data_IF_455650995337
#
_entry.id   IF_455650995337
#
_cell.length_a   1.000
_cell.length_b   1.000
_cell.length_c   1.000
_cell.angle_alpha   90.00
_cell.angle_beta   90.00
_cell.angle_gamma   90.00
#
_symmetry.space_group_name_H-M   'P 1'
#
loop_
_entity.id
_entity.type
_entity.pdbx_description
1 polymer ?
#
# COMPACT_ATOMS: atom_id res chain seq x y z
N UNK A 1 14.61 -11.55 6.23
CA UNK A 1 14.54 -12.73 6.40
C UNK A 1 14.18 -13.90 5.54
N UNK A 2 14.51 -15.21 5.56
CA UNK A 2 14.33 -16.38 5.28
C UNK A 2 12.82 -16.70 5.26
N UNK A 3 11.77 -16.56 4.37
CA UNK A 3 10.28 -16.38 4.81
C UNK A 3 9.72 -15.25 5.59
N UNK A 4 10.06 -14.02 5.40
CA UNK A 4 9.29 -13.27 5.88
C UNK A 4 8.23 -12.88 5.07
N UNK A 5 7.19 -12.79 6.18
CA UNK A 5 5.83 -12.32 6.40
C UNK A 5 5.33 -10.97 5.36
N UNK A 6 6.07 -10.03 5.27
CA UNK A 6 6.36 -8.97 4.32
C UNK A 6 6.18 -8.88 3.00
N UNK A 7 7.35 -9.08 2.61
CA UNK A 7 7.81 -9.45 1.42
C UNK A 7 6.49 -10.23 0.31
N UNK A 8 5.82 -10.94 0.61
CA UNK A 8 4.51 -11.35 -0.18
C UNK A 8 3.71 -10.55 -0.43
N UNK A 9 3.43 -9.39 0.41
CA UNK A 9 2.31 -8.33 0.03
C UNK A 9 3.49 -7.11 -0.99
N UNK A 10 4.44 -7.29 -0.64
CA UNK A 10 4.93 -6.02 -1.57
C UNK A 10 5.36 -6.46 -3.19
N UNK A 11 5.64 -7.69 -3.20
CA UNK A 11 5.81 -8.35 -4.30
C UNK A 11 4.44 -8.85 -5.11
N UNK A 12 3.22 -8.56 -4.42
CA UNK A 12 1.80 -8.73 -4.75
C UNK A 12 1.30 -7.29 -5.57
N UNK A 13 1.53 -5.93 -4.44
CA UNK A 13 1.55 -4.45 -5.04
C UNK A 13 2.33 -4.47 -5.99
N UNK A 14 3.35 -4.32 -6.38
CA UNK A 14 4.47 -4.09 -7.61
C UNK A 14 3.89 -5.21 -8.74
N UNK A 15 3.22 -6.90 -8.80
CA UNK A 15 2.83 -7.23 -9.88
C UNK A 15 1.95 -6.55 -10.18
N UNK A 16 1.16 -5.67 -9.30
CA UNK A 16 -0.32 -5.57 -9.96
C UNK A 16 -0.32 -4.01 -10.52
N UNK A 17 0.65 -3.39 -10.01
CA UNK A 17 0.48 -1.59 -10.24
C UNK A 17 1.87 -1.39 -10.31
N UNK A 18 3.31 -2.03 -10.26
CA UNK A 18 4.43 -1.47 -10.47
C UNK A 18 5.28 -0.48 -11.76
N UNK A 19 4.52 -0.60 -12.96
CA UNK A 19 4.88 0.20 -14.09
C UNK A 19 4.53 1.60 -13.59
N UNK A 20 3.94 1.59 -12.86
CA UNK A 20 2.93 3.21 -12.65
C UNK A 20 2.59 3.10 -11.36
N UNK A 21 3.54 2.71 -10.24
CA UNK A 21 3.44 2.99 -8.77
C UNK A 21 4.55 3.51 -8.18
N UNK A 22 4.52 4.46 -7.07
CA UNK A 22 5.90 5.06 -6.57
C UNK A 22 5.18 4.51 -5.24
N UNK A 23 5.93 4.26 -4.53
CA UNK A 23 6.45 3.99 -3.02
C UNK A 23 7.37 5.04 -2.07
N UNK A 24 6.86 5.53 -1.38
CA UNK A 24 7.28 6.23 0.34
C UNK A 24 7.03 4.72 1.07
N UNK A 25 8.24 4.93 1.50
CA UNK A 25 9.27 3.79 2.43
C UNK A 25 9.21 4.40 3.63
N UNK A 26 8.65 3.69 5.28
CA UNK A 26 9.46 4.40 6.13
C UNK A 26 10.72 3.03 6.56
N UNK A 27 12.03 3.54 6.95
CA UNK A 27 13.09 3.17 7.53
C UNK A 27 12.46 2.19 8.70
N UNK A 28 12.73 0.83 8.14
CA UNK A 28 12.72 -0.15 8.66
C UNK A 28 13.01 -2.28 8.15
N UNK A 29 12.09 -2.79 8.69
CA UNK A 29 12.29 -4.30 7.41
C UNK A 29 12.66 -3.97 6.20
N UNK A 30 11.50 -3.16 5.79
CA UNK A 30 10.78 -2.92 4.49
C UNK A 30 12.07 -2.06 3.68
N UNK A 31 12.63 -1.48 4.59
CA UNK A 31 13.96 -0.73 3.72
C UNK A 31 15.57 -1.50 3.36
N UNK A 32 15.55 -2.55 3.89
CA UNK A 32 16.58 -3.98 4.05
C UNK A 32 15.99 -4.72 3.01
N UNK A 33 15.18 -5.37 2.87
CA UNK A 33 14.67 -5.61 2.04
C UNK A 33 14.24 -5.40 0.90
N UNK A 34 13.73 -4.16 0.76
CA UNK A 34 13.44 -3.38 -0.38
C UNK A 34 15.00 -2.30 -1.03
N UNK A 35 15.20 -2.21 -0.46
CA UNK A 35 16.61 -1.79 -0.91
C UNK A 35 17.64 -2.10 -1.03
N UNK A 36 18.04 -3.50 -0.35
CA UNK A 36 19.32 -4.11 -0.58
C UNK A 36 19.23 -5.32 -1.74
N UNK A 37 20.19 -5.20 -2.80
CA UNK A 37 20.48 -6.33 -3.36
C UNK A 37 20.81 -7.33 -3.07
N UNK A 38 20.34 -9.06 -3.37
CA UNK A 38 19.35 -9.50 -3.85
C UNK A 38 18.25 -9.65 -3.26
N UNK A 39 17.79 -8.89 -2.08
CA UNK A 39 16.61 -9.61 -1.31
C UNK A 39 15.37 -8.29 -1.91
N UNK A 40 15.58 -7.51 -2.80
CA UNK A 40 14.66 -6.58 -2.95
C UNK A 40 13.60 -7.57 -3.74
N UNK A 41 12.82 -7.37 -4.15
CA UNK A 41 11.29 -7.85 -4.34
C UNK A 41 10.80 -6.67 -5.67
N UNK A 42 11.41 -5.74 -5.91
CA UNK A 42 11.24 -4.85 -6.66
C UNK A 42 11.94 -4.82 -8.32
N UNK A 43 11.47 -4.45 -9.60
CA UNK A 43 11.97 -5.56 -10.57
C UNK A 43 11.22 -4.58 -11.91
N UNK A 44 11.60 -4.52 -12.74
CA UNK A 44 11.23 -3.80 -14.20
C UNK A 44 10.61 -4.77 -14.91
N UNK A 45 9.70 -4.31 -15.33
CA UNK A 45 8.93 -5.09 -16.82
C UNK A 45 9.66 -5.19 -18.22
N UNK A 46 8.93 -6.05 -19.05
CA UNK A 46 9.56 -6.35 -19.95
C UNK A 46 9.57 -4.51 -21.36
N UNK A 47 9.26 -3.90 -20.64
CA UNK A 47 8.86 -2.78 -21.17
C UNK A 47 10.10 -1.67 -20.36
N UNK A 48 10.46 -1.77 -19.29
CA UNK A 48 11.80 -1.48 -18.97
C UNK A 48 11.27 -0.31 -17.54
N UNK A 49 9.72 -0.62 -17.46
CA UNK A 49 8.93 -0.02 -16.54
C UNK A 49 8.82 -0.79 -14.72
N UNK A 50 9.02 -0.34 -13.99
CA UNK A 50 8.93 -0.68 -12.39
C UNK A 50 8.60 0.85 -11.65
N UNK A 51 7.91 0.34 -10.29
CA UNK A 51 8.04 1.09 -9.38
C UNK A 51 9.28 2.31 -9.03
N UNK A 52 9.20 3.07 -8.75
CA UNK A 52 9.91 4.02 -8.02
C UNK A 52 9.86 4.11 -6.52
N UNK A 53 11.07 3.80 -5.92
CA UNK A 53 10.87 3.43 -4.43
C UNK A 53 11.94 4.46 -4.20
N UNK A 54 11.08 5.26 -3.00
CA UNK A 54 11.73 6.09 -2.04
C UNK A 54 11.81 5.93 -0.82
N UNK A 55 12.69 5.73 0.58
CA UNK A 55 13.11 5.72 1.38
C UNK A 55 13.05 6.73 2.36
N UNK A 56 11.94 6.95 3.57
CA UNK A 56 12.04 7.88 4.29
C UNK A 56 13.08 7.75 5.58
N UNK A 57 12.33 8.66 6.48
CA UNK A 57 12.93 8.44 7.74
C UNK A 57 11.57 7.30 8.91
N UNK A 58 12.08 6.90 9.99
CA UNK A 58 10.87 6.06 10.46
C UNK A 58 9.66 7.04 10.99
N UNK A 59 9.97 7.69 11.25
CA UNK A 59 8.55 9.05 11.63
C UNK A 59 8.23 9.44 10.81
N UNK A 60 8.56 10.03 9.61
CA UNK A 60 7.85 11.17 8.62
C UNK A 60 7.44 10.65 7.57
N UNK A 61 7.02 9.14 7.33
CA UNK A 61 7.23 8.23 6.21
C UNK A 61 5.66 9.18 5.62
N UNK A 62 4.86 9.05 6.43
CA UNK A 62 3.11 9.50 6.74
C UNK A 62 3.28 10.95 5.71
N UNK A 63 3.90 11.82 6.33
CA UNK A 63 3.96 12.97 5.61
C UNK A 63 4.46 13.23 4.43
N UNK A 64 5.96 12.05 4.31
CA UNK A 64 6.74 12.20 3.01
C UNK A 64 5.97 12.10 1.88
N UNK A 65 5.13 10.67 2.10
CA UNK A 65 4.21 10.23 1.25
C UNK A 65 2.98 10.81 0.81
N UNK A 66 2.61 11.78 2.00
CA UNK A 66 1.58 12.85 1.54
C UNK A 66 1.66 13.79 0.79
N UNK A 67 3.02 14.84 0.54
CA UNK A 67 3.76 15.47 0.43
C UNK A 67 4.05 14.87 -1.67
N UNK A 68 4.57 13.51 -1.48
CA UNK A 68 4.42 12.91 -3.21
C UNK A 68 3.25 12.59 -3.68
N UNK A 69 1.86 12.34 -2.65
CA UNK A 69 0.59 12.77 -3.08
C UNK A 69 0.21 14.20 -4.07
N UNK A 70 0.11 15.31 -3.41
CA UNK A 70 -0.07 16.81 -3.37
C UNK A 70 0.96 16.92 -4.96
N UNK A 71 2.53 16.21 -4.53
CA UNK A 71 3.24 17.09 -5.87
C UNK A 71 2.64 15.96 -7.25
N UNK A 72 2.40 14.84 -7.44
CA UNK A 72 2.07 13.98 -8.54
C UNK A 72 0.82 14.73 -8.79
N UNK A 73 -0.26 14.86 -7.76
CA UNK A 73 -1.66 16.05 -8.20
C UNK A 73 -1.31 17.50 -8.86
N UNK A 74 -0.32 17.82 -8.21
CA UNK A 74 -0.21 19.66 -9.02
C UNK A 74 0.66 19.15 -10.73
N UNK A 75 1.45 18.42 -10.08
CA UNK A 75 2.42 17.86 -11.53
C UNK A 75 1.09 17.57 -12.78
N UNK A 76 0.81 16.85 -12.49
CA UNK A 76 -0.62 15.98 -13.20
C UNK A 76 -1.67 17.19 -13.73
N UNK A 77 -2.05 18.06 -12.67
CA UNK A 77 -2.69 19.03 -12.80
C UNK A 77 -1.89 20.27 -14.19
N UNK A 78 -0.95 20.26 -13.86
CA UNK A 78 -0.14 21.16 -15.03
C UNK A 78 0.10 20.75 -16.36
N UNK A 79 0.78 19.24 -16.59
CA UNK A 79 0.27 18.47 -17.50
C UNK A 79 -1.05 18.39 -18.39
N UNK A 80 -2.18 18.39 -17.25
CA UNK A 80 -3.63 18.41 -17.74
C UNK A 80 -3.52 19.88 -18.88
N UNK A 81 -3.46 21.26 -18.06
CA UNK A 81 -3.59 22.49 -18.98
C UNK A 81 -2.48 22.27 -20.30
N UNK A 82 -1.48 21.50 -20.42
CA UNK A 82 -0.77 21.23 -21.64
C UNK A 82 -1.76 20.49 -22.49
N UNK A 83 -1.93 19.36 -22.12
CA UNK A 83 -2.53 18.78 -23.16
C UNK A 83 -4.02 19.01 -23.59
N UNK A 84 -4.52 20.36 -22.57
CA UNK A 84 -5.63 20.78 -22.99
C UNK A 84 -5.72 22.04 -23.87
N UNK A 85 -4.43 22.69 -24.26
CA UNK A 85 -3.59 23.29 -25.10
C UNK A 85 -3.57 22.71 -26.26
N UNK A 86 -3.30 21.47 -26.57
CA UNK A 86 -2.56 20.58 -27.33
C UNK A 86 -4.14 20.02 -27.94
N UNK A 87 -5.30 19.90 -27.38
CA UNK A 87 -6.05 19.06 -27.61
C UNK A 87 -7.01 20.60 -29.00
N UNK A 88 -6.53 21.55 -28.85
CA UNK A 88 -6.79 22.67 -29.60
C UNK A 88 -6.12 22.88 -31.38
N UNK A 89 -4.93 22.40 -30.82
CA UNK A 89 -4.03 21.70 -32.39
C UNK A 89 -4.64 20.76 -33.05
N UNK A 90 -5.12 20.90 -34.14
CA UNK A 90 -5.44 19.75 -35.01
C UNK A 90 -4.84 18.39 -35.43
N UNK A 91 -3.33 18.66 -35.31
CA UNK A 91 -2.08 18.26 -35.45
C UNK A 91 -2.45 16.82 -33.89
N UNK A 92 -2.77 16.99 -32.59
CA UNK A 92 -2.76 16.38 -31.47
C UNK A 92 -4.36 16.17 -31.07
N UNK A 93 -5.38 16.87 -31.57
CA UNK A 93 -6.54 17.18 -31.14
C UNK A 93 -7.45 15.71 -30.76
N UNK A 94 -7.17 14.82 -31.50
CA UNK A 94 -7.86 13.22 -31.56
C UNK A 94 -7.24 12.90 -29.92
N UNK A 95 -6.08 12.38 -30.16
CA UNK A 95 -5.24 11.91 -29.29
C UNK A 95 -5.39 12.30 -27.49
N UNK A 96 -4.92 13.73 -27.16
CA UNK A 96 -5.19 14.37 -26.63
C UNK A 96 -6.65 14.92 -25.65
N UNK A 97 -7.40 14.93 -26.54
CA UNK A 97 -8.89 14.53 -26.05
C UNK A 97 -9.24 13.24 -25.69
N UNK A 98 -9.30 12.38 -26.44
CA UNK A 98 -9.17 11.17 -25.74
C UNK A 98 -8.36 10.62 -24.53
N UNK A 99 -6.86 11.02 -24.30
CA UNK A 99 -6.16 11.04 -23.06
C UNK A 99 -7.10 11.85 -22.32
N UNK A 100 -7.59 12.93 -22.23
CA UNK A 100 -7.95 13.93 -21.51
C UNK A 100 -9.26 13.05 -21.33
N UNK A 101 -10.34 12.39 -21.53
CA UNK A 101 -11.58 12.26 -21.13
C UNK A 101 -10.91 10.75 -20.43
N UNK A 102 -9.67 10.32 -20.59
CA UNK A 102 -9.89 9.19 -20.03
C UNK A 102 -8.38 9.03 -18.75
N UNK A 103 -8.04 10.27 -18.32
CA UNK A 103 -6.59 10.61 -17.50
C UNK A 103 -6.74 10.22 -15.98
N UNK A 104 -7.66 9.97 -15.74
CA UNK A 104 -7.91 9.09 -14.34
C UNK A 104 -8.52 7.44 -14.76
N UNK A 105 -8.38 6.70 -15.25
CA UNK A 105 -8.52 5.61 -15.85
C UNK A 105 -7.61 4.75 -16.00
N UNK A 106 -7.50 3.34 -16.28
CA UNK A 106 -6.36 2.32 -16.49
C UNK A 106 -6.08 2.74 -17.75
N UNK A 107 -6.76 3.17 -18.40
CA UNK A 107 -6.55 3.13 -20.24
C UNK A 107 -5.50 4.58 -20.24
N UNK A 108 -5.63 5.77 -19.61
CA UNK A 108 -4.25 6.72 -19.35
C UNK A 108 -2.99 6.18 -20.04
N UNK A 109 -2.71 5.20 -19.45
CA UNK A 109 -1.40 4.54 -19.74
C UNK A 109 -0.94 4.24 -21.39
N UNK A 110 -1.78 3.58 -22.34
CA UNK A 110 -1.75 3.29 -23.77
C UNK A 110 -2.47 4.64 -24.40
N UNK A 111 -3.08 5.15 -24.29
CA UNK A 111 -3.59 7.34 -24.38
C UNK A 111 -2.20 7.62 -24.55
N UNK A 112 -1.36 7.47 -23.18
CA UNK A 112 -0.28 9.02 -23.20
C UNK A 112 0.56 8.11 -23.63
N UNK A 113 0.94 6.76 -24.26
CA UNK A 113 1.99 6.18 -24.73
C UNK A 113 1.94 6.90 -26.39
N UNK A 114 0.38 6.65 -26.88
CA UNK A 114 0.04 7.19 -28.11
C UNK A 114 0.64 8.25 -28.09
N UNK A 115 -0.03 9.61 -27.25
CA UNK A 115 -0.15 10.73 -27.19
C UNK A 115 1.81 10.97 -27.06
N UNK A 116 2.70 10.18 -26.56
CA UNK A 116 4.16 10.58 -26.12
C UNK A 116 4.42 10.43 -27.91
N UNK A 117 4.01 9.34 -28.48
CA UNK A 117 4.44 8.50 -29.88
C UNK A 117 3.99 9.79 -30.65
N UNK A 118 2.87 10.39 -31.08
CA UNK A 118 2.76 11.40 -31.45
C UNK A 118 3.83 12.52 -31.37
N UNK A 119 4.23 13.50 -29.78
CA UNK A 119 4.88 14.47 -30.11
C UNK A 119 6.20 14.03 -30.20
N UNK A 120 6.88 12.52 -30.61
CA UNK A 120 8.24 12.56 -30.80
C UNK A 120 8.10 13.24 -32.49
N UNK A 121 6.90 13.21 -32.58
CA UNK A 121 6.88 13.28 -34.15
C UNK A 121 7.00 15.05 -34.95
N UNK A 122 6.75 16.09 -33.40
CA UNK A 122 6.70 17.50 -33.44
C UNK A 122 7.67 17.83 -32.49
N UNK A 123 9.20 17.47 -32.44
CA UNK A 123 10.08 17.94 -31.47
C UNK A 123 10.28 19.35 -31.70
N UNK A 124 9.80 20.39 -32.54
CA UNK A 124 9.76 21.46 -31.78
C UNK A 124 8.85 22.32 -31.67
N UNK A 125 7.72 22.10 -31.22
CA UNK A 125 6.72 21.99 -30.52
C UNK A 125 6.96 22.17 -28.88
N UNK A 126 6.48 23.14 -28.62
CA UNK A 126 7.70 23.45 -26.95
C UNK A 126 5.90 22.71 -26.11
N UNK A 127 4.50 22.17 -26.21
CA UNK A 127 3.78 21.70 -25.76
C UNK A 127 4.26 20.04 -25.56
N UNK A 128 4.66 19.58 -26.85
CA UNK A 128 5.24 18.26 -26.99
C UNK A 128 6.50 17.76 -26.33
N UNK A 129 7.60 18.97 -26.35
CA UNK A 129 8.66 18.54 -25.51
C UNK A 129 7.95 18.54 -24.21
N UNK A 130 7.28 19.24 -23.52
CA UNK A 130 6.81 19.45 -21.97
C UNK A 130 5.93 17.91 -22.14
N UNK A 131 5.05 17.07 -22.60
CA UNK A 131 4.72 16.03 -22.57
C UNK A 131 5.48 15.07 -22.78
N UNK A 132 6.71 15.12 -23.04
CA UNK A 132 7.75 14.02 -22.99
C UNK A 132 8.61 14.06 -21.90
N UNK A 133 8.82 15.11 -21.63
CA UNK A 133 9.68 15.10 -19.99
C UNK A 133 8.42 14.56 -19.42
N UNK A 134 7.50 14.79 -19.23
CA UNK A 134 6.42 14.44 -17.64
C UNK A 134 6.05 13.30 -18.52
N UNK A 135 6.20 12.54 -19.31
CA UNK A 135 5.76 11.13 -19.83
C UNK A 135 5.21 10.13 -18.97
N UNK A 136 6.38 9.81 -17.82
CA UNK A 136 5.91 9.40 -16.22
C UNK A 136 4.27 9.57 -15.88
N UNK A 137 3.65 10.59 -16.10
CA UNK A 137 2.96 11.23 -15.36
C UNK A 137 1.82 10.77 -16.51
N UNK A 138 1.95 10.50 -17.70
CA UNK A 138 0.69 9.92 -18.81
C UNK A 138 -0.19 9.00 -18.07
N UNK A 139 0.65 7.75 -17.55
CA UNK A 139 -0.33 6.95 -16.95
C UNK A 139 -1.15 7.49 -15.64
N UNK A 140 -2.01 7.06 -15.15
CA UNK A 140 -2.75 7.51 -13.91
C UNK A 140 -1.43 6.91 -12.74
N UNK A 141 -1.09 7.65 -11.57
CA UNK A 141 0.03 7.09 -10.79
C UNK A 141 -0.55 6.15 -9.73
N UNK A 142 0.09 5.28 -9.25
CA UNK A 142 -0.23 4.54 -8.35
C UNK A 142 0.32 4.94 -6.55
N UNK A 143 -0.16 5.77 -6.14
CA UNK A 143 1.22 6.01 -5.03
C UNK A 143 0.52 5.32 -3.36
N UNK A 144 1.46 4.44 -3.09
CA UNK A 144 1.73 3.97 -1.44
C UNK A 144 2.84 4.31 -0.84
N UNK A 145 2.34 4.09 0.03
CA UNK A 145 2.94 4.54 1.75
C UNK A 145 3.54 3.19 2.03
N UNK A 146 4.50 2.37 2.92
CA UNK A 146 4.32 1.45 3.32
C UNK A 146 5.12 1.40 4.39
N UNK A 147 4.86 0.64 5.19
CA UNK A 147 6.03 0.71 7.06
C UNK A 147 5.75 -0.30 7.63
N UNK A 148 6.39 -0.74 8.43
CA UNK A 148 5.72 -1.60 9.69
C UNK A 148 4.89 -0.87 10.55
N UNK A 149 4.40 -1.59 12.16
CA UNK A 149 3.61 -1.42 12.40
C UNK A 149 4.14 -0.79 13.74
N UNK A 150 5.63 -0.85 14.14
CA UNK A 150 6.53 0.38 14.65
C UNK A 150 6.26 2.19 13.98
N UNK A 151 6.04 2.18 13.11
CA UNK A 151 5.79 3.47 12.13
C UNK A 151 4.23 3.42 12.69
N UNK A 152 3.60 2.48 12.02
CA UNK A 152 1.87 3.16 11.70
C UNK A 152 1.24 3.02 13.36
N UNK A 153 1.83 2.29 14.27
CA UNK A 153 0.84 2.24 15.43
C UNK A 153 1.45 3.38 16.52
N UNK A 154 2.65 3.66 16.44
CA UNK A 154 3.11 4.38 17.50
C UNK A 154 3.88 5.41 16.75
N UNK A 155 5.40 5.41 16.49
CA UNK A 155 6.37 6.89 16.48
C UNK A 155 5.79 7.44 15.04
N UNK A 156 5.00 6.93 14.06
CA UNK A 156 4.13 7.55 13.08
C UNK A 156 3.14 7.97 12.79
N UNK A 157 2.25 7.93 13.93
CA UNK A 157 0.84 7.73 13.91
C UNK A 157 0.03 8.53 13.88
N UNK A 158 0.97 9.93 13.89
CA UNK A 158 0.19 11.55 14.42
C UNK A 158 0.42 11.91 12.79
N UNK A 159 1.24 11.55 12.22
CA UNK A 159 1.63 11.61 10.45
C UNK A 159 0.35 10.40 10.23
N UNK A 160 -0.01 9.45 10.14
CA UNK A 160 -0.61 8.85 9.59
C UNK A 160 -2.03 8.92 9.34
N UNK A 161 -2.43 9.57 11.03
CA UNK A 161 -3.81 9.95 11.62
C UNK A 161 -4.42 11.09 10.31
N UNK A 162 -3.00 12.36 10.15
CA UNK A 162 -3.45 13.29 9.79
C UNK A 162 -3.39 12.71 8.53
N UNK A 163 -2.88 12.07 7.82
CA UNK A 163 -3.09 12.30 6.25
C UNK A 163 -4.56 11.10 6.06
N UNK A 164 -4.85 10.69 6.98
CA UNK A 164 -6.23 9.56 6.82
C UNK A 164 -7.50 10.18 6.60
N UNK A 165 -7.21 11.48 7.27
CA UNK A 165 -8.46 12.61 7.25
C UNK A 165 -8.56 13.40 6.44
N UNK A 166 -7.13 13.06 5.56
CA UNK A 166 -7.49 14.21 4.16
C UNK A 166 -8.39 13.31 2.86
N UNK A 167 -8.42 14.31 1.81
CA UNK A 167 -9.20 13.38 0.87
C UNK A 167 -8.07 13.08 -0.05
N UNK A 168 -6.90 13.14 -0.24
CA UNK A 168 -5.99 12.64 -1.20
C UNK A 168 -5.86 11.27 -1.56
N UNK A 169 -5.90 10.57 -3.02
CA UNK A 169 -5.79 9.71 -3.28
C UNK A 169 -4.49 9.18 -3.48
N UNK A 170 -3.83 7.86 -2.18
CA UNK A 170 -2.85 7.06 -2.03
C UNK A 170 -3.32 6.21 -1.01
N UNK A 171 -2.65 5.12 -1.22
CA UNK A 171 -3.27 3.74 -0.54
C UNK A 171 -1.32 3.26 0.63
N UNK A 172 -2.40 3.23 1.75
CA UNK A 172 -1.42 2.83 2.81
C UNK A 172 -1.23 1.35 2.96
N UNK A 173 0.18 1.01 3.29
CA UNK A 173 0.15 -0.68 3.26
C UNK A 173 1.22 -0.67 4.61
N UNK A 174 0.71 -0.97 5.80
CA UNK A 174 1.16 -1.84 7.08
C UNK A 174 1.49 -2.57 7.07
N UNK A 175 3.30 -3.23 7.30
CA UNK A 175 3.12 -4.70 7.82
C UNK A 175 3.06 -5.10 9.28
N UNK A 176 1.85 -5.36 9.34
CA UNK A 176 2.20 -5.51 10.94
C UNK A 176 2.56 -7.17 11.53
N UNK A 177 3.88 -6.98 11.72
CA UNK A 177 4.69 -7.66 13.02
C UNK A 177 4.54 -8.00 14.11
N UNK A 178 3.56 -7.06 14.63
CA UNK A 178 3.57 -7.11 15.90
C UNK A 178 4.41 -6.50 16.83
N UNK A 179 5.67 -6.17 16.58
CA UNK A 179 6.57 -5.60 16.74
C UNK A 179 7.97 -4.50 16.48
N UNK A 180 8.52 -3.84 16.72
CA UNK A 180 9.51 -3.30 16.24
C UNK A 180 10.83 -4.14 15.73
N UNK A 181 9.74 -4.75 14.17
CA UNK A 181 11.13 -5.78 13.97
C UNK A 181 12.53 -5.97 14.00
N UNK A 182 12.58 -4.43 12.65
CA UNK A 182 13.90 -4.37 12.19
C UNK A 182 15.09 -4.16 13.36
N UNK A 183 14.30 -3.34 14.57
CA UNK A 183 15.35 -3.02 15.71
C UNK A 183 15.60 -4.04 16.74
N UNK A 184 15.45 -5.19 16.68
CA UNK A 184 14.84 -6.55 17.21
C UNK A 184 14.18 -6.64 18.06
N UNK A 185 12.41 -6.63 17.89
CA UNK A 185 11.92 -7.14 18.23
C UNK A 185 11.15 -6.29 19.80
N UNK A 186 11.14 -5.25 19.66
CA UNK A 186 10.55 -4.01 20.83
C UNK A 186 9.24 -4.15 20.75
N UNK A 187 8.30 -4.39 21.93
CA UNK A 187 6.95 -4.11 21.73
C UNK A 187 6.67 -2.82 21.31
N UNK A 188 5.64 -3.14 20.44
CA UNK A 188 4.77 -1.73 19.71
C UNK A 188 3.06 -1.71 20.15
N UNK A 189 2.34 -0.83 20.40
CA UNK A 189 1.11 -0.95 20.25
C UNK A 189 -0.04 -2.12 18.91
N UNK A 190 1.02 -2.28 18.22
CA UNK A 190 0.35 -3.38 17.82
C UNK A 190 0.49 -4.90 18.45
N UNK A 191 1.51 -4.72 19.38
CA UNK A 191 1.96 -5.89 20.26
C UNK A 191 0.69 -6.61 20.93
N UNK A 192 0.32 -8.03 21.00
CA UNK A 192 -1.32 -7.94 21.66
C UNK A 192 -0.70 -8.33 22.77
N UNK A 193 -1.94 -8.88 23.95
CA UNK A 193 -1.43 -8.40 25.42
C UNK A 193 -1.18 -9.92 25.91
N UNK A 194 -0.29 -9.79 27.07
CA UNK A 194 0.64 -11.17 27.40
C UNK A 194 1.53 -11.15 26.10
N UNK A 195 1.93 -11.02 25.10
CA UNK A 195 3.01 -11.09 23.95
C UNK A 195 4.31 -10.78 24.87
N UNK A 196 5.46 -11.62 24.72
CA UNK A 196 6.82 -11.50 25.72
C UNK A 196 7.70 -10.68 24.07
N UNK A 197 7.99 -9.54 24.62
CA UNK A 197 8.83 -8.60 23.73
C UNK A 197 9.79 -8.12 24.33
N UNK A 198 11.08 -7.48 23.52
CA UNK A 198 11.88 -6.40 23.82
C UNK A 198 11.06 -5.57 25.08
N UNK A 199 11.20 -4.66 26.11
CA UNK A 199 10.69 -3.91 27.29
C UNK A 199 9.04 -4.59 27.34
N UNK A 200 9.18 -5.53 27.43
CA UNK A 200 7.79 -6.56 27.60
C UNK A 200 8.21 -7.78 28.15
N UNK A 201 9.63 -7.81 28.82
CA UNK A 201 9.94 -9.13 29.11
C UNK A 201 8.42 -10.33 30.06
N UNK A 202 7.88 -9.43 30.82
CA UNK A 202 6.75 -10.28 31.55
C UNK A 202 5.43 -10.08 30.97
N UNK A 203 5.60 -10.04 29.69
CA UNK A 203 4.27 -10.18 28.88
C UNK A 203 3.66 -8.32 29.04
N UNK A 204 3.46 -7.76 27.42
CA UNK A 204 2.96 -6.53 27.26
C UNK A 204 1.46 -6.78 28.26
N UNK A 205 1.24 -5.58 29.07
CA UNK A 205 -0.30 -5.65 29.81
C UNK A 205 -0.88 -4.59 29.36
N UNK A 206 -0.82 -4.09 28.07
CA UNK A 206 -1.93 -3.34 27.15
C UNK A 206 -1.90 -4.28 26.01
N UNK A 207 -3.43 -3.54 25.63
CA UNK A 207 -4.32 -4.40 24.63
C UNK A 207 -3.44 -4.11 23.50
N UNK A 208 -3.87 -4.61 22.22
CA UNK A 208 -3.14 -4.44 21.14
C UNK A 208 -3.93 -3.14 19.87
N UNK A 209 -3.36 -1.78 19.78
CA UNK A 209 -4.37 -1.07 19.58
C UNK A 209 -5.16 -1.04 18.19
N UNK A 210 -6.61 -1.14 18.09
CA UNK A 210 -7.25 -1.31 16.61
C UNK A 210 -6.56 0.03 15.36
N UNK A 211 -5.67 -0.35 14.83
CA UNK A 211 -6.09 0.77 13.84
C UNK A 211 -7.04 0.82 12.93
N UNK A 212 -7.55 -0.30 12.36
CA UNK A 212 -8.19 -0.34 11.60
C UNK A 212 -9.61 0.43 12.30
N UNK A 213 -10.05 -0.54 12.93
CA UNK A 213 -11.14 0.31 13.98
C UNK A 213 -11.27 2.29 13.70
N UNK A 214 -10.10 2.57 14.22
CA UNK A 214 -9.61 4.55 14.34
C UNK A 214 -10.01 4.56 12.82
N UNK A 215 -9.30 3.69 12.22
CA UNK A 215 -9.44 4.54 10.63
C UNK A 215 -11.07 4.55 9.78
N UNK A 216 -11.64 3.65 10.51
CA UNK A 216 -12.87 3.63 9.98
C UNK A 216 -13.99 4.66 10.56
N UNK A 217 -13.83 5.32 11.62
CA UNK A 217 -14.00 6.46 12.17
C UNK A 217 -14.25 7.47 11.58
N UNK A 218 -13.11 7.75 10.90
CA UNK A 218 -12.98 8.34 9.69
C UNK A 218 -14.30 8.61 8.44
N UNK A 219 -14.67 7.52 8.00
CA UNK A 219 -16.19 6.92 7.48
C UNK A 219 -15.76 7.37 6.02
N UNK A 220 -14.69 8.03 5.23
CA UNK A 220 -14.33 8.00 4.13
C UNK A 220 -12.49 7.47 3.56
N UNK A 221 -12.41 6.80 4.29
CA UNK A 221 -11.45 6.07 4.45
C UNK A 221 -11.69 4.14 3.93
N UNK A 222 -10.86 4.23 2.97
CA UNK A 222 -11.24 2.69 2.58
C UNK A 222 -10.00 1.62 3.28
N UNK A 223 -10.50 0.48 4.29
CA UNK A 223 -9.85 -0.29 5.34
C UNK A 223 -10.27 -1.40 4.82
N UNK A 224 -8.97 -2.13 5.16
CA UNK A 224 -8.45 -3.59 4.78
C UNK A 224 -7.82 -3.86 6.06
N UNK A 225 -8.21 -5.47 6.62
CA UNK A 225 -7.22 -6.45 6.98
C UNK A 225 -7.12 -7.51 6.02
N UNK A 226 -5.76 -7.76 5.98
CA UNK A 226 -5.52 -8.70 5.13
C UNK A 226 -4.53 -10.31 5.92
N UNK A 227 -4.46 -11.00 5.18
CA UNK A 227 -3.47 -12.65 5.52
C UNK A 227 -3.53 -13.33 4.53
N UNK A 228 -2.36 -12.80 3.40
CA UNK A 228 -2.54 -13.02 2.14
C UNK A 228 -2.37 -14.94 2.29
N UNK A 229 -1.16 -15.52 3.38
CA UNK A 229 -1.17 -17.05 3.35
C UNK A 229 -3.11 -17.98 3.91
N UNK A 230 -3.51 -16.84 4.27
CA UNK A 230 -5.09 -17.52 4.58
C UNK A 230 -5.98 -17.13 3.49
N UNK A 231 -5.81 -16.32 3.33
CA UNK A 231 -6.84 -15.80 1.59
C UNK A 231 -6.17 -14.88 0.64
N UNK A 232 -5.43 -15.61 -0.50
CA UNK A 232 -4.98 -14.64 -1.07
C UNK A 232 -5.88 -14.23 -1.92
N UNK A 233 -7.19 -14.86 -2.63
CA UNK A 233 -8.15 -13.88 -2.91
C UNK A 233 -8.59 -12.99 -2.53
N UNK A 234 -8.79 -12.65 -1.08
CA UNK A 234 -9.33 -11.29 -0.49
C UNK A 234 -7.87 -10.64 -0.46
N UNK A 235 -6.76 -10.65 -0.32
CA UNK A 235 -6.13 -9.76 -0.15
C UNK A 235 -5.58 -9.15 -1.07
N UNK A 236 -5.87 -9.80 -2.64
CA UNK A 236 -6.00 -9.59 -4.14
C UNK A 236 -7.14 -8.57 -4.36
N UNK A 237 -8.38 -8.97 -3.87
CA UNK A 237 -9.42 -7.96 -3.65
C UNK A 237 -9.23 -6.90 -2.78
N UNK A 238 -8.70 -6.89 -1.84
CA UNK A 238 -8.63 -5.62 -0.58
C UNK A 238 -7.84 -4.40 -1.77
N UNK A 239 -6.39 -5.13 -2.09
CA UNK A 239 -5.78 -4.22 -3.22
C UNK A 239 -6.21 -3.37 -4.41
N UNK A 240 -6.94 -4.55 -4.87
CA UNK A 240 -7.46 -3.87 -6.22
C UNK A 240 -8.88 -2.37 -5.52
N UNK A 241 -9.35 -2.94 -4.70
CA UNK A 241 -10.33 -1.78 -4.35
C UNK A 241 -9.91 -0.77 -3.66
N UNK A 242 -8.88 -0.99 -3.05
CA UNK A 242 -7.96 0.17 -2.05
C UNK A 242 -7.68 0.85 -3.63
N UNK A 243 -6.82 0.51 -4.71
CA UNK A 243 -6.22 1.09 -5.93
C UNK A 243 -7.29 1.84 -6.65
N UNK A 244 -8.37 1.44 -6.62
CA UNK A 244 -9.45 1.93 -7.45
C UNK A 244 -10.45 2.87 -6.91
N UNK A 245 -10.09 3.35 -5.52
CA UNK A 245 -10.79 4.08 -4.40
C UNK A 245 -10.16 5.45 -4.79
N UNK A 246 -11.38 6.20 -4.93
CA UNK A 246 -10.49 7.76 -4.85
C UNK A 246 -10.37 8.24 -3.45
N UNK A 247 -9.63 8.22 -3.12
CA UNK A 247 -9.39 8.53 -1.38
C UNK A 247 -8.26 8.02 -1.05
N UNK A 248 -8.12 7.94 0.01
CA UNK A 248 -7.07 7.54 0.92
C UNK A 248 -7.22 5.83 1.69
N UNK A 249 -6.81 5.22 1.29
CA UNK A 249 -6.53 3.49 1.98
C UNK A 249 -5.92 2.93 2.63
N UNK A 250 -6.20 2.31 3.68
CA UNK A 250 -5.58 1.58 4.86
C UNK A 250 -5.66 0.42 4.79
N UNK A 251 -4.35 -0.60 4.11
CA UNK A 251 -4.65 -2.00 4.40
C UNK A 251 -3.61 -2.27 5.58
N UNK A 252 -3.55 -3.31 6.58
CA UNK A 252 -3.40 -4.08 7.54
C UNK A 252 -2.86 -5.13 7.08
N UNK A 253 -1.87 -5.52 7.05
CA UNK A 253 -1.53 -6.92 6.82
C UNK A 253 -0.74 -7.75 7.95
N UNK A 254 -0.98 -8.23 8.05
CA UNK A 254 -0.31 -9.51 9.20
C UNK A 254 0.99 -10.26 8.46
N UNK A 255 1.89 -10.04 9.00
CA UNK A 255 2.92 -10.38 8.62
C UNK A 255 4.26 -11.18 9.94
N UNK A 256 4.14 -12.33 9.68
CA UNK A 256 4.62 -13.24 10.58
C UNK A 256 6.32 -13.09 10.69
N UNK A 257 6.58 -12.83 11.81
CA UNK A 257 8.56 -12.22 11.74
C UNK A 257 9.16 -13.34 12.71
N UNK A 258 10.41 -13.00 12.39
CA UNK A 258 11.38 -14.33 13.41
C UNK A 258 11.11 -14.28 14.49
N UNK A 259 10.99 -12.66 15.08
CA UNK A 259 10.62 -12.40 16.42
C UNK A 259 9.54 -12.77 17.11
N UNK A 260 8.77 -13.45 16.35
CA UNK A 260 7.42 -14.26 16.90
C UNK A 260 7.96 -15.88 17.12
N UNK A 261 9.33 -15.80 17.23
CA UNK A 261 9.76 -17.74 17.47
C UNK A 261 9.14 -18.66 17.17
N UNK A 262 8.36 -18.01 15.83
CA UNK A 262 7.64 -19.56 15.26
C UNK A 262 8.41 -21.05 14.96
N UNK A 263 7.55 -21.84 16.08
CA UNK A 263 8.32 -23.08 16.79
C UNK A 263 8.30 -24.33 14.97
N UNK A 264 7.50 -23.96 13.93
CA UNK A 264 7.26 -24.47 12.80
C UNK A 264 8.54 -24.15 12.02
N UNK A 265 8.91 -22.66 12.29
CA UNK A 265 9.84 -22.27 11.14
C UNK A 265 9.53 -20.99 10.54
N UNK A 266 10.59 -20.13 9.98
CA UNK A 266 9.90 -18.66 9.26
C UNK A 266 9.03 -19.76 7.49
N UNK A 267 9.88 -20.70 7.26
CA UNK A 267 9.40 -21.56 6.15
C UNK A 267 8.19 -21.56 6.15
N UNK A 268 7.26 -21.53 7.42
CA UNK A 268 6.12 -22.03 7.45
C UNK A 268 4.98 -20.44 7.76
N UNK A 269 5.45 -19.57 7.51
CA UNK A 269 5.10 -18.13 7.95
C UNK A 269 3.79 -18.45 7.36
N UNK A 270 3.30 -18.51 5.84
CA UNK A 270 2.20 -18.61 5.44
C UNK A 270 1.15 -19.40 5.34
N UNK A 271 1.40 -20.46 6.19
CA UNK A 271 0.61 -21.66 7.19
C UNK A 271 0.44 -20.90 8.60
N UNK A 272 1.00 -20.29 9.20
CA UNK A 272 0.63 -19.40 10.46
C UNK A 272 -0.37 -18.12 10.01
N UNK A 273 0.24 -17.46 9.17
CA UNK A 273 -1.13 -16.88 8.92
C UNK A 273 -2.58 -17.61 8.75
N UNK A 274 -2.97 -18.28 8.27
CA UNK A 274 -3.70 -19.50 7.98
C UNK A 274 -4.72 -19.98 9.23
N UNK A 275 -3.62 -20.54 10.14
CA UNK A 275 -4.16 -20.76 11.43
C UNK A 275 -4.38 -19.52 12.46
N UNK A 276 -3.63 -18.28 12.34
CA UNK A 276 -4.37 -17.16 12.89
C UNK A 276 -5.64 -16.76 12.40
N UNK A 277 -6.26 -16.79 11.03
CA UNK A 277 -7.29 -16.12 10.74
C UNK A 277 -8.45 -17.70 11.31
N UNK A 278 -7.67 -18.87 10.91
CA UNK A 278 -8.67 -20.32 11.53
C UNK A 278 -9.12 -20.09 13.09
N UNK A 279 -7.97 -19.71 13.25
CA UNK A 279 -8.23 -19.59 15.29
C UNK A 279 -8.78 -18.09 15.88
N UNK A 280 -8.99 -17.30 14.76
CA UNK A 280 -9.81 -16.02 15.19
C UNK A 280 -9.01 -15.04 15.88
N UNK A 281 -7.61 -15.04 15.88
CA UNK A 281 -6.30 -14.14 16.67
C UNK A 281 -6.37 -12.84 14.73
N UNK A 282 -6.68 -13.72 13.89
CA UNK A 282 -6.54 -12.46 13.18
C UNK A 282 -7.77 -12.53 12.03
N UNK A 283 -8.61 -11.40 12.06
CA UNK A 283 -9.78 -10.83 10.68
C UNK A 283 -9.67 -10.68 9.85
N UNK A 284 -10.07 -11.35 8.67
CA UNK A 284 -9.87 -10.53 7.29
C UNK A 284 -11.38 -9.95 7.22
N UNK A 285 -10.70 -8.58 6.85
CA UNK A 285 -12.34 -7.80 6.87
C UNK A 285 -11.73 -6.24 5.27
N UNK A 286 -13.20 -6.06 5.23
CA UNK A 286 -13.11 -4.74 4.45
C UNK A 286 -13.80 -4.00 4.68
N UNK A 287 -13.86 -2.45 4.94
CA UNK A 287 -14.49 -1.34 4.69
C UNK A 287 -14.75 -0.44 3.84
N UNK A 288 -15.54 -0.86 3.11
CA UNK A 288 -15.50 0.63 1.67
C UNK A 288 -16.83 1.76 1.87
N UNK A 289 -16.28 2.81 1.69
CA UNK A 289 -16.95 4.02 1.81
C UNK A 289 -17.96 3.77 0.34
N UNK A 290 -17.52 3.35 -0.44
CA UNK A 290 -18.79 3.44 -1.50
C UNK A 290 -19.88 2.40 -1.28
N UNK A 291 -19.97 1.79 -0.45
CA UNK A 291 -21.01 1.18 -0.42
C UNK A 291 -21.95 1.52 1.05
N UNK A 292 -21.57 2.36 1.46
CA UNK A 292 -22.76 3.12 2.74
C UNK A 292 -23.23 4.36 1.58
N UNK A 293 -22.59 5.10 0.48
CA UNK A 293 -23.03 5.92 -0.25
C UNK A 293 -24.19 5.14 -0.76
N UNK A 294 -24.00 4.12 -1.26
CA UNK A 294 -24.57 2.68 -1.93
C UNK A 294 -26.01 2.48 -1.19
N UNK A 295 -26.17 3.21 0.27
CA UNK A 295 -27.10 2.41 1.30
C UNK A 295 -27.00 0.86 2.19
N UNK A 296 -25.69 0.36 1.63
CA UNK A 296 -25.13 -0.92 2.11
C UNK A 296 -24.18 -0.45 3.46
N UNK A 297 -24.29 -1.80 4.17
CA UNK A 297 -23.26 -1.83 5.02
C UNK A 297 -21.85 -1.91 4.58
N UNK A 298 -20.74 -1.12 5.12
CA UNK A 298 -19.69 -0.56 4.34
C UNK A 298 -18.83 -1.58 4.90
N UNK A 299 -19.04 -2.43 6.17
CA UNK A 299 -17.88 -3.04 6.63
C UNK A 299 -18.12 -4.64 6.25
N UNK A 300 -17.25 -5.64 5.94
CA UNK A 300 -17.81 -6.75 5.46
C UNK A 300 -16.48 -7.62 6.14
N UNK A 301 -17.16 -8.42 6.41
CA UNK A 301 -16.33 -9.50 7.63
C UNK A 301 -16.20 -10.48 6.05
N UNK A 302 -14.67 -11.19 5.89
CA UNK A 302 -14.19 -11.85 5.21
C UNK A 302 -13.88 -13.47 5.79
N UNK A 303 -13.96 -13.35 7.10
CA UNK A 303 -13.04 -14.26 7.62
C UNK A 303 -14.65 -15.22 8.01
N UNK A 304 -14.37 -16.81 7.53
CA UNK A 304 -15.10 -17.55 8.53
C UNK A 304 -15.47 -17.49 10.14
N UNK A 305 -16.35 -18.61 10.40
CA UNK A 305 -15.73 -18.33 11.74
C UNK A 305 -15.19 -19.05 12.25
N UNK A 306 -13.96 -19.12 13.68
CA UNK A 306 -12.73 -19.78 13.69
C UNK A 306 -13.12 -20.84 13.60
N UNK A 307 -12.60 -22.02 13.63
CA UNK A 307 -12.46 -23.43 13.23
C UNK A 307 -11.11 -24.04 14.39
N UNK A 308 -10.74 -23.57 14.46
CA UNK A 308 -9.16 -24.27 15.07
C UNK A 308 -8.98 -23.50 16.64
N UNK A 309 -8.55 -24.20 17.53
CA UNK A 309 -8.52 -23.81 19.01
C UNK A 309 -7.09 -22.53 19.07
N UNK A 310 -8.02 -21.13 19.54
CA UNK A 310 -7.09 -20.09 19.83
C UNK A 310 -5.50 -20.50 20.64
N UNK A 311 -5.85 -21.53 21.49
CA UNK A 311 -4.65 -21.39 22.60
C UNK A 311 -3.46 -22.12 22.04
N UNK A 312 -3.77 -23.44 20.83
CA UNK A 312 -3.13 -24.26 20.21
C UNK A 312 -2.44 -23.21 19.33
N UNK A 313 -2.85 -22.10 19.04
CA UNK A 313 -2.04 -21.56 17.71
C UNK A 313 -1.21 -20.41 18.56
N UNK A 314 -1.16 -20.46 19.69
CA UNK A 314 -0.42 -18.74 20.91
C UNK A 314 0.90 -19.94 21.10
N UNK A 315 0.29 -21.55 21.62
CA UNK A 315 1.44 -22.11 21.81
C UNK A 315 2.57 -22.29 20.41
N UNK A 316 2.02 -21.83 19.33
CA UNK A 316 2.65 -22.35 17.84
C UNK A 316 3.91 -21.03 17.86
N UNK A 317 4.19 -20.05 18.53
CA UNK A 317 4.72 -18.94 18.82
C UNK A 317 5.68 -18.87 19.74
#
# INVERSE_FOLDING_TARGET
CGGCGETPYAKLATQLFGDKMFIANATGCSSIWGGSAPATPYTVNKAGHGPAWENSLFEDNAEFGYGMAISLRTRRAALKIVVERMAKNPAFAGIAKAWLAQMDTPEAGHLGQSLAALCKVYPEDADAKYVLEHADLLPSPSLWIFGGDGWAYDIGYGGLDHILASRENFNVLVFDTEVYSNTGGQSSKATPTGAVAQFAAGGKPTDKKDLAQIAMTNGHVYVAQVAIGANPAQTLKALREAESYDGPSLIIAYAPCINHGLKAGMNRSMVEMKKAVRAGYWNLLRYDPRLAEAGKNPLQIDSAKPNEDYQAFLQGE
#
